data_IF_747187359800
#
_entry.id   IF_747187359800
#
_cell.length_a   1.000
_cell.length_b   1.000
_cell.length_c   1.000
_cell.angle_alpha   90.00
_cell.angle_beta   90.00
_cell.angle_gamma   90.00
#
_symmetry.space_group_name_H-M   'P 1'
#
loop_
_entity.id
_entity.type
_entity.pdbx_description
1 polymer ?
#
# COMPACT_ATOMS: atom_id res chain seq x y z
N UNK A 1 0.60 -14.71 -6.54
CA UNK A 1 0.36 -14.11 -5.62
C UNK A 1 -0.25 -12.47 -5.48
N UNK A 2 -0.96 -11.96 -4.90
CA UNK A 2 -2.04 -10.65 -5.18
C UNK A 2 -1.29 -9.33 -5.48
N UNK A 3 -0.99 -8.67 -6.01
CA UNK A 3 -0.29 -7.58 -6.16
C UNK A 3 -1.49 -5.92 -5.63
N UNK A 4 -0.36 -5.32 -4.98
CA UNK A 4 -1.45 -4.47 -4.14
C UNK A 4 -1.02 -2.92 -4.78
N UNK A 5 -1.57 -2.22 -5.24
CA UNK A 5 -0.75 -0.65 -5.44
C UNK A 5 -1.20 0.09 -4.53
N UNK A 6 -0.30 0.68 -3.54
CA UNK A 6 -0.31 1.62 -2.68
C UNK A 6 0.40 3.03 -2.52
N UNK A 7 -0.11 3.99 -2.32
CA UNK A 7 0.00 5.32 -2.12
C UNK A 7 0.67 5.85 -0.51
N UNK A 8 1.81 6.17 -0.35
CA UNK A 8 2.51 6.81 0.86
C UNK A 8 1.28 8.28 0.82
N UNK A 9 0.63 8.02 2.22
CA UNK A 9 0.35 9.57 2.09
C UNK A 9 1.00 11.02 2.84
N UNK A 10 2.40 10.31 3.13
CA UNK A 10 3.28 11.71 3.56
C UNK A 10 4.12 11.87 2.31
N UNK A 11 5.03 11.20 1.44
CA UNK A 11 5.46 11.45 0.19
C UNK A 11 4.92 11.35 -1.46
N UNK A 12 3.61 10.52 -1.28
CA UNK A 12 3.18 10.30 -2.40
C UNK A 12 3.66 9.33 -3.30
N UNK A 13 4.75 8.10 -2.58
CA UNK A 13 5.50 7.39 -3.33
C UNK A 13 4.51 6.05 -3.65
N UNK A 14 4.18 5.50 -4.77
CA UNK A 14 3.46 4.60 -5.45
C UNK A 14 4.32 3.09 -5.30
N UNK A 15 3.69 2.14 -4.83
CA UNK A 15 4.62 0.88 -5.37
C UNK A 15 3.35 -0.13 -5.17
N UNK A 16 3.80 -1.43 -6.11
CA UNK A 16 3.54 -2.38 -5.68
C UNK A 16 3.91 -3.34 -4.28
N UNK A 17 2.69 -3.92 -3.63
CA UNK A 17 2.85 -4.25 -2.10
C UNK A 17 2.30 -6.03 -2.92
N UNK A 18 2.89 -7.11 -2.73
CA UNK A 18 2.76 -8.18 -2.74
C UNK A 18 2.82 -8.87 -1.45
N UNK A 19 1.34 -9.34 -1.55
CA UNK A 19 0.79 -10.14 -0.29
C UNK A 19 -0.20 -11.25 -0.17
N UNK A 20 -0.12 -11.92 0.21
CA UNK A 20 -1.52 -13.24 0.10
C UNK A 20 -2.62 -12.67 0.84
N UNK A 21 -2.73 -11.17 1.45
CA UNK A 21 -4.00 -10.70 2.27
C UNK A 21 -4.56 -10.19 1.59
N UNK A 22 -5.60 -10.05 1.03
CA UNK A 22 -7.10 -9.42 0.13
C UNK A 22 -7.05 -8.11 1.06
N UNK A 23 -6.03 -7.11 0.72
CA UNK A 23 -6.18 -5.48 1.36
C UNK A 23 -7.66 -5.23 0.93
N UNK A 24 -8.57 -5.53 0.06
CA UNK A 24 -10.42 -4.81 0.41
C UNK A 24 -10.76 -4.93 1.41
N UNK A 25 -10.35 -5.93 2.15
CA UNK A 25 -10.80 -6.12 3.14
C UNK A 25 -10.53 -5.09 4.83
N UNK A 26 -9.10 -4.16 4.66
CA UNK A 26 -8.79 -3.52 5.15
C UNK A 26 -9.85 -2.81 5.48
N UNK A 27 -10.58 -2.12 7.03
CA UNK A 27 -11.38 -0.94 7.14
C UNK A 27 -10.58 0.19 6.94
N UNK A 28 -11.31 1.39 6.40
CA UNK A 28 -10.22 2.88 6.08
C UNK A 28 -9.59 2.41 4.63
N UNK A 29 -9.13 1.68 3.92
CA UNK A 29 -8.53 1.47 2.77
C UNK A 29 -6.86 1.71 2.78
N UNK A 30 -5.95 2.03 4.33
CA UNK A 30 -4.60 2.00 4.13
C UNK A 30 -4.00 1.09 4.94
N UNK A 31 -3.07 1.29 5.00
CA UNK A 31 -2.16 -0.16 5.58
C UNK A 31 -1.54 0.82 6.02
N UNK A 32 -0.45 0.64 7.21
CA UNK A 32 0.87 1.10 7.91
C UNK A 32 2.13 0.10 7.36
N UNK A 33 2.79 1.02 6.82
CA UNK A 33 4.30 -0.08 6.09
C UNK A 33 5.20 0.68 6.12
N UNK A 34 6.39 0.34 6.05
CA UNK A 34 7.92 1.09 5.60
C UNK A 34 7.51 1.94 4.41
N UNK A 35 7.77 3.29 4.24
CA UNK A 35 7.98 3.54 3.38
C UNK A 35 9.55 4.18 3.04
N UNK A 36 9.95 3.76 1.94
CA UNK A 36 11.86 3.94 1.53
C UNK A 36 12.29 5.27 1.25
N UNK A 37 10.98 6.15 0.67
CA UNK A 37 11.20 7.56 0.68
C UNK A 37 11.39 8.43 1.72
N UNK A 38 10.52 7.85 2.83
CA UNK A 38 10.51 8.72 4.03
C UNK A 38 11.45 8.02 4.63
N UNK A 39 11.95 6.83 4.81
CA UNK A 39 12.63 6.28 5.78
C UNK A 39 12.68 5.89 7.15
N UNK A 40 10.95 5.84 7.01
CA UNK A 40 10.44 5.45 8.01
C UNK A 40 9.03 4.91 7.71
N UNK A 41 7.90 4.13 9.03
CA UNK A 41 6.84 3.79 9.06
C UNK A 41 5.75 4.61 8.54
N UNK A 42 4.82 4.79 7.90
CA UNK A 42 3.97 5.53 7.14
C UNK A 42 2.42 5.08 7.41
N UNK A 43 1.11 5.60 7.15
CA UNK A 43 0.21 5.32 6.79
C UNK A 43 0.34 5.15 4.80
N UNK A 44 -0.22 4.28 4.36
CA UNK A 44 -0.18 4.20 2.65
C UNK A 44 -1.95 4.34 2.44
N UNK A 45 -2.40 4.72 1.32
CA UNK A 45 -3.61 4.30 1.13
C UNK A 45 -3.40 2.77 -0.43
N UNK A 46 -4.38 2.32 -0.47
CA UNK A 46 -5.08 1.27 -1.09
C UNK A 46 -4.94 1.57 -2.00
N UNK A 47 -4.88 1.93 -3.55
CA UNK A 47 -5.00 2.55 -4.71
C UNK A 47 -6.11 1.37 -5.55
N UNK A 48 -5.66 0.23 -5.32
CA UNK A 48 -6.55 -1.31 -5.79
C UNK A 48 -5.54 -2.61 -6.34
N UNK A 49 -5.74 -3.40 -6.42
CA UNK A 49 -5.00 -4.47 -7.09
C UNK A 49 -4.35 -3.94 -8.03
N UNK A 50 -3.43 -4.58 -8.37
CA UNK A 50 -2.44 -4.34 -9.43
C UNK A 50 -2.75 -5.72 -10.39
N UNK A 51 -3.39 -5.21 -11.54
CA UNK A 51 -4.18 -5.78 -12.98
C UNK A 51 -3.02 -6.51 -13.01
N UNK A 52 -2.24 -7.91 -13.52
CA UNK A 52 -1.49 -7.94 -14.56
C UNK A 52 -2.05 -8.42 -15.55
#
# INVERSE_FOLDING_TARGET
MTKWRVRCTECGLERDLETGMDLSTLKGNRIYMYCPRCRRNTFHEILGRSED
#
